data_IF_481087206887
#
_entry.id   IF_481087206887
#
_cell.length_a   1.000
_cell.length_b   1.000
_cell.length_c   1.000
_cell.angle_alpha   90.00
_cell.angle_beta   90.00
_cell.angle_gamma   90.00
#
_symmetry.space_group_name_H-M   'P 1'
#
loop_
_entity.id
_entity.type
_entity.pdbx_description
1 polymer ?
#
# COMPACT_ATOMS: atom_id res chain seq x y z
N UNK A 1 -6.25 -16.86 14.12
CA UNK A 1 -5.66 -16.25 15.40
C UNK A 1 -4.16 -16.83 15.72
N UNK A 2 -3.87 -18.02 15.52
CA UNK A 2 -2.71 -18.99 16.13
C UNK A 2 -1.77 -18.67 14.98
N UNK A 3 -1.15 -18.04 13.52
CA UNK A 3 -0.74 -17.14 12.69
C UNK A 3 -0.19 -16.17 13.24
N UNK A 4 -1.06 -15.42 13.61
CA UNK A 4 -0.62 -14.43 13.91
C UNK A 4 0.02 -13.97 15.27
N UNK A 5 -0.56 -15.00 15.97
CA UNK A 5 0.52 -15.05 17.63
C UNK A 5 1.83 -15.57 17.35
N UNK A 6 1.83 -16.59 17.04
CA UNK A 6 3.20 -17.40 16.34
C UNK A 6 4.21 -15.88 15.70
N UNK A 7 3.82 -15.27 14.63
CA UNK A 7 4.77 -13.68 14.57
C UNK A 7 4.81 -12.88 15.44
N UNK A 8 4.01 -12.52 16.01
CA UNK A 8 4.22 -11.82 17.40
C UNK A 8 5.06 -11.98 18.18
N UNK A 9 5.26 -13.41 18.76
CA UNK A 9 5.98 -13.94 19.58
C UNK A 9 7.82 -13.97 18.68
N UNK A 10 7.62 -14.10 17.70
CA UNK A 10 9.27 -14.20 17.09
C UNK A 10 9.52 -12.89 16.74
N UNK A 11 8.60 -11.85 16.51
CA UNK A 11 9.17 -10.39 16.34
C UNK A 11 9.45 -9.62 17.54
N UNK A 12 8.40 -9.90 18.71
CA UNK A 12 8.42 -9.05 20.05
C UNK A 12 9.83 -9.47 20.95
N UNK A 13 10.41 -10.70 20.84
CA UNK A 13 12.05 -11.21 21.75
C UNK A 13 11.48 -11.46 23.63
N UNK A 14 9.88 -11.49 23.59
CA UNK A 14 9.44 -11.19 24.81
C UNK A 14 8.71 -11.99 25.02
N UNK A 15 9.04 -13.32 26.12
CA UNK A 15 8.30 -14.29 26.37
C UNK A 15 7.21 -13.71 27.76
N UNK A 16 6.92 -12.90 28.05
CA UNK A 16 5.59 -12.27 28.75
C UNK A 16 5.33 -10.88 28.22
N UNK A 17 3.58 -11.36 28.02
CA UNK A 17 2.89 -10.31 28.65
C UNK A 17 1.16 -10.87 28.39
N UNK A 18 0.72 -11.09 29.24
CA UNK A 18 -0.76 -11.31 29.10
C UNK A 18 -1.38 -9.53 29.88
N UNK A 19 -2.23 -9.76 28.67
CA UNK A 19 -2.45 -7.67 28.87
C UNK A 19 -1.73 -7.09 28.32
N UNK A 20 -1.93 -7.15 26.93
CA UNK A 20 -2.23 -5.73 26.04
C UNK A 20 -2.63 -6.15 25.09
N UNK A 21 -3.37 -4.52 24.81
CA UNK A 21 -4.54 -4.74 23.97
C UNK A 21 -4.17 -4.61 22.47
N UNK A 22 -3.84 -5.79 21.90
CA UNK A 22 -3.17 -5.61 20.88
C UNK A 22 -4.18 -5.48 19.20
N UNK A 23 -5.27 -5.36 19.22
CA UNK A 23 -6.42 -4.81 18.16
C UNK A 23 -6.27 -4.23 17.31
N UNK A 24 -5.38 -3.02 16.99
CA UNK A 24 -5.16 -2.77 15.67
C UNK A 24 -4.18 -3.12 15.13
N UNK A 25 -2.79 -4.33 15.11
CA UNK A 25 -1.81 -4.84 14.15
C UNK A 25 -2.14 -5.90 13.69
N UNK A 26 -2.95 -6.50 14.15
CA UNK A 26 -3.57 -8.14 13.44
C UNK A 26 -4.38 -7.59 12.42
N UNK A 27 -4.84 -6.69 12.55
CA UNK A 27 -6.45 -6.88 11.10
C UNK A 27 -6.01 -7.02 9.77
N UNK A 28 -4.78 -6.24 9.10
CA UNK A 28 -4.35 -5.91 8.01
C UNK A 28 -3.93 -7.35 7.57
N UNK A 29 -2.99 -8.07 8.31
CA UNK A 29 -1.87 -9.25 8.09
C UNK A 29 -3.14 -10.55 7.94
N UNK A 30 -3.98 -10.48 8.75
CA UNK A 30 -5.50 -11.45 8.70
C UNK A 30 -5.48 -11.60 6.77
N UNK A 31 -5.75 -10.81 6.48
CA UNK A 31 -5.95 -10.92 5.05
C UNK A 31 -5.04 -11.48 3.82
N UNK A 32 -4.03 -10.94 4.51
CA UNK A 32 -2.85 -11.30 3.53
C UNK A 32 -2.49 -12.76 3.93
N UNK A 33 -2.05 -13.15 4.99
CA UNK A 33 -2.10 -14.62 5.42
C UNK A 33 -3.41 -15.28 5.16
N UNK A 34 -4.86 -14.69 4.80
CA UNK A 34 -5.74 -15.58 4.18
C UNK A 34 -5.68 -15.95 2.95
N UNK A 35 -4.82 -14.86 2.06
CA UNK A 35 -4.72 -15.34 0.84
C UNK A 35 -4.08 -16.42 0.50
N UNK A 36 -2.76 -16.73 1.18
CA UNK A 36 -2.03 -17.82 1.19
C UNK A 36 -2.45 -19.10 1.31
N UNK A 37 -3.52 -19.29 2.72
CA UNK A 37 -4.01 -20.44 3.02
C UNK A 37 -5.28 -20.49 2.04
N UNK A 38 -5.82 -19.91 1.34
CA UNK A 38 -6.81 -19.50 0.32
C UNK A 38 -6.14 -21.15 -0.75
N UNK A 39 -4.37 -20.01 -0.71
CA UNK A 39 -4.24 -20.37 -2.70
C UNK A 39 -3.36 -21.95 -2.04
N UNK A 40 -3.69 -22.26 -1.09
CA UNK A 40 -3.22 -24.20 -0.54
C UNK A 40 -1.94 -24.04 0.08
N UNK A 41 -1.55 -22.56 0.51
CA UNK A 41 -0.34 -23.13 1.32
C UNK A 41 -0.76 -23.89 2.81
N UNK A 42 0.51 -24.68 3.66
CA UNK A 42 0.32 -25.20 4.84
C UNK A 42 0.59 -23.59 5.66
N UNK A 43 0.10 -23.64 6.90
CA UNK A 43 0.57 -22.94 8.02
C UNK A 43 1.51 -22.22 7.73
N UNK A 44 2.77 -23.03 7.96
CA UNK A 44 4.30 -23.08 8.26
C UNK A 44 4.66 -22.13 6.98
N UNK A 45 4.15 -22.47 5.49
CA UNK A 45 4.05 -21.73 4.11
C UNK A 45 3.78 -20.34 4.35
N UNK A 46 2.36 -20.23 4.88
CA UNK A 46 1.76 -19.43 4.56
C UNK A 46 2.80 -17.89 6.00
N UNK A 47 2.74 -18.47 7.06
CA UNK A 47 3.85 -17.73 8.10
C UNK A 47 5.13 -17.13 7.29
N UNK A 48 5.69 -17.98 6.62
CA UNK A 48 6.64 -18.11 5.99
C UNK A 48 7.11 -16.95 5.24
N UNK A 49 5.58 -16.97 3.77
CA UNK A 49 5.59 -16.20 3.03
C UNK A 49 4.86 -14.62 3.65
N UNK A 50 4.43 -14.67 4.52
CA UNK A 50 3.60 -13.21 5.46
C UNK A 50 4.78 -12.46 6.15
N UNK A 51 6.19 -13.35 6.45
CA UNK A 51 7.16 -12.62 6.90
C UNK A 51 8.16 -11.75 5.59
N UNK A 52 8.09 -12.93 4.40
CA UNK A 52 8.59 -12.38 3.02
C UNK A 52 8.08 -11.27 2.80
N UNK A 53 7.04 -11.21 2.08
CA UNK A 53 6.08 -9.97 1.86
C UNK A 53 6.13 -8.87 2.89
N UNK A 54 6.25 -8.92 4.26
CA UNK A 54 5.89 -8.34 5.19
C UNK A 54 7.48 -7.51 5.46
N UNK A 55 8.71 -8.38 5.03
CA UNK A 55 9.86 -7.93 5.40
C UNK A 55 10.34 -6.99 3.97
N UNK A 56 9.63 -7.36 2.80
CA UNK A 56 10.08 -6.40 1.36
C UNK A 56 9.29 -5.32 1.47
N UNK A 57 8.26 -5.65 1.45
CA UNK A 57 6.98 -4.08 1.35
C UNK A 57 6.90 -3.55 2.39
N UNK A 58 6.60 -4.33 3.45
CA UNK A 58 5.95 -3.18 4.75
C UNK A 58 6.99 -2.90 5.75
N UNK A 59 8.04 -2.17 5.11
CA UNK A 59 8.87 -1.95 6.16
C UNK A 59 8.48 -0.98 7.58
N UNK A 60 8.28 -1.34 8.42
CA UNK A 60 7.45 -0.26 9.49
C UNK A 60 6.50 -0.30 9.50
N UNK A 61 5.28 -0.93 8.88
CA UNK A 61 4.26 -0.63 9.19
C UNK A 61 3.53 -0.71 9.91
N UNK A 62 3.35 -1.99 10.50
CA UNK A 62 2.86 -2.82 11.69
C UNK A 62 3.51 -2.73 13.24
N UNK A 63 4.29 -1.30 13.69
CA UNK A 63 4.93 -1.13 14.52
C UNK A 63 4.14 -0.08 14.91
N UNK A 64 3.65 0.52 16.58
CA UNK A 64 2.68 0.99 16.83
C UNK A 64 2.86 2.26 16.22
N UNK A 65 3.72 2.72 15.75
CA UNK A 65 3.95 4.64 15.30
C UNK A 65 3.37 4.67 13.95
N UNK A 66 3.53 3.33 12.89
CA UNK A 66 3.10 3.25 11.87
C UNK A 66 3.75 3.87 11.23
N UNK A 67 5.10 4.73 11.42
CA UNK A 67 6.03 5.26 10.80
C UNK A 67 6.49 4.74 9.17
N UNK A 68 6.58 3.66 8.67
CA UNK A 68 6.78 3.24 7.65
C UNK A 68 5.45 3.42 6.92
N UNK A 69 4.47 3.33 7.04
CA UNK A 69 3.54 3.28 6.38
C UNK A 69 3.19 4.95 6.48
N UNK A 70 2.93 5.86 7.40
CA UNK A 70 2.86 7.26 7.31
C UNK A 70 4.05 7.80 6.02
N UNK A 71 5.50 6.93 6.20
CA UNK A 71 6.27 7.90 5.60
C UNK A 71 5.98 7.55 4.17
N UNK A 72 5.77 5.68 3.40
CA UNK A 72 5.42 5.51 2.42
C UNK A 72 4.18 5.97 1.72
N UNK A 73 2.80 6.65 2.25
CA UNK A 73 2.04 7.58 2.37
C UNK A 73 2.94 8.91 1.43
N UNK A 74 3.61 9.54 2.57
CA UNK A 74 4.27 10.63 1.83
C UNK A 74 4.96 10.77 0.94
N UNK A 75 5.92 9.58 0.52
CA UNK A 75 5.95 9.23 -0.27
C UNK A 75 5.46 9.13 -1.92
N UNK A 76 4.11 8.64 -1.84
CA UNK A 76 3.15 8.41 -2.85
C UNK A 76 2.21 10.24 -2.47
N UNK A 77 2.34 10.57 -1.98
CA UNK A 77 1.83 12.18 -2.26
C UNK A 77 3.29 12.56 -3.00
N UNK A 78 3.78 12.63 -2.54
CA UNK A 78 5.40 13.57 -3.46
C UNK A 78 5.17 12.42 -4.93
N UNK A 79 5.01 11.50 -5.03
CA UNK A 79 5.26 10.95 -6.46
C UNK A 79 3.67 11.37 -7.21
N UNK A 80 2.34 11.39 -6.59
CA UNK A 80 1.48 12.27 -6.89
C UNK A 80 1.40 13.51 -7.88
N UNK A 81 2.33 14.10 -7.10
CA UNK A 81 2.72 15.56 -7.31
C UNK A 81 3.71 16.07 -8.95
N UNK A 82 4.26 15.08 -8.61
CA UNK A 82 5.43 14.93 -9.46
C UNK A 82 5.07 14.05 -10.61
N UNK A 83 4.59 13.17 -10.70
CA UNK A 83 4.10 12.24 -11.66
C UNK A 83 2.79 12.72 -12.90
N UNK A 84 1.72 13.01 -11.77
CA UNK A 84 0.84 13.30 -12.10
C UNK A 84 -0.03 14.41 -11.39
N UNK A 85 0.39 15.64 -11.67
CA UNK A 85 0.58 16.96 -11.27
C UNK A 85 -1.63 17.22 -10.83
N UNK A 86 -2.25 16.91 -11.67
CA UNK A 86 -3.34 17.08 -12.19
C UNK A 86 -4.21 16.48 -11.68
N UNK A 87 -3.93 15.02 -10.90
CA UNK A 87 -4.48 14.42 -10.30
C UNK A 87 -4.25 14.67 -8.77
N UNK A 88 -2.94 14.68 -8.04
CA UNK A 88 -2.88 15.60 -7.39
C UNK A 88 -3.32 16.43 -6.79
N UNK A 89 -4.19 17.72 -7.75
CA UNK A 89 -4.74 18.86 -7.63
C UNK A 89 -6.15 18.52 -6.96
N UNK A 90 -6.60 17.58 -7.90
CA UNK A 90 -8.48 16.83 -7.61
C UNK A 90 -7.95 16.10 -6.57
N UNK A 91 -7.44 15.63 -6.00
CA UNK A 91 -7.11 15.06 -4.39
C UNK A 91 -7.59 16.48 -3.31
N UNK A 92 -6.58 17.55 -3.95
CA UNK A 92 -7.16 18.82 -2.73
C UNK A 92 -8.35 19.52 -2.78
N UNK A 93 -8.80 19.68 -4.48
CA UNK A 93 -10.07 19.99 -4.77
C UNK A 93 -11.24 19.54 -3.60
N UNK A 94 -11.14 18.20 -3.70
CA UNK A 94 -12.34 17.14 -3.23
C UNK A 94 -11.77 17.38 -1.63
N UNK A 95 -10.63 17.90 -1.46
CA UNK A 95 -10.46 17.97 0.36
C UNK A 95 -10.40 16.05 0.90
N UNK A 96 -10.16 15.02 0.03
CA UNK A 96 -9.45 13.97 -0.14
C UNK A 96 -8.39 13.65 0.69
N UNK A 97 -8.11 13.51 2.30
CA UNK A 97 -6.45 13.08 2.28
C UNK A 97 -6.24 12.19 1.92
N UNK A 98 -4.52 11.86 1.36
CA UNK A 98 -4.33 11.05 0.70
C UNK A 98 -4.25 9.59 1.69
N UNK A 99 -3.81 9.97 2.53
CA UNK A 99 -4.28 8.67 4.10
C UNK A 99 -5.40 8.06 3.92
N UNK A 100 -6.55 8.31 3.31
CA UNK A 100 -7.50 8.12 3.78
C UNK A 100 -7.75 6.85 2.72
N UNK A 101 -7.07 7.06 1.88
CA UNK A 101 -7.18 6.44 0.07
C UNK A 101 -6.03 5.15 0.59
N UNK A 102 -4.77 5.41 0.84
CA UNK A 102 -3.99 4.31 1.03
C UNK A 102 -2.94 3.94 1.85
N UNK A 103 -3.77 3.88 2.94
CA UNK A 103 -3.62 3.47 4.07
C UNK A 103 -4.37 1.56 4.41
N UNK A 104 -5.39 1.67 3.53
CA UNK A 104 -5.65 0.16 3.67
C UNK A 104 -5.14 -0.50 2.59
N UNK A 105 -5.05 -0.28 1.52
CA UNK A 105 -4.66 -0.84 0.18
C UNK A 105 -2.78 -1.04 0.40
N UNK A 106 -2.07 -0.27 1.68
CA UNK A 106 -0.67 -0.26 1.45
C UNK A 106 -0.41 -1.44 2.37
N UNK A 107 -0.92 -1.43 3.75
CA UNK A 107 -1.30 -2.02 5.04
C UNK A 107 -1.67 -3.40 4.41
N UNK A 108 -2.40 -3.90 3.84
CA UNK A 108 -3.36 -5.05 3.15
C UNK A 108 -2.15 -5.76 2.27
N UNK A 109 -1.32 -5.18 1.39
CA UNK A 109 -0.92 -5.37 -0.09
C UNK A 109 -2.19 -5.40 -1.08
N UNK A 110 -3.12 -4.68 -0.75
CA UNK A 110 -3.80 -4.60 -1.93
C UNK A 110 -6.03 -5.97 -1.73
N UNK A 111 -5.08 -6.81 -1.01
CA UNK A 111 -5.95 -8.19 -0.50
C UNK A 111 -7.05 -7.89 0.25
N UNK A 112 -7.30 -7.12 0.44
CA UNK A 112 -8.90 -6.66 1.36
C UNK A 112 -10.05 -6.25 -0.04
N UNK A 113 -9.35 -5.62 -0.86
CA UNK A 113 -10.29 -4.95 -1.48
C UNK A 113 -10.57 -5.66 -2.84
N UNK A 114 -9.57 -6.63 -3.32
CA UNK A 114 -9.36 -7.04 -4.36
C UNK A 114 -10.21 -8.74 -4.34
N UNK A 115 -11.20 -8.46 -5.13
CA UNK A 115 -11.95 -9.73 -5.46
C UNK A 115 -12.40 -10.52 -6.70
N UNK A 116 -11.76 -11.22 -7.26
CA UNK A 116 -11.47 -12.56 -6.84
C UNK A 116 -10.43 -12.84 -6.70
N UNK A 117 -9.53 -14.04 -5.77
CA UNK A 117 -8.47 -14.08 -5.35
C UNK A 117 -7.12 -14.33 -6.40
N UNK A 118 -7.89 -14.71 -7.95
CA UNK A 118 -7.06 -15.16 -8.66
C UNK A 118 -6.57 -13.84 -9.08
N UNK A 119 -7.17 -12.02 -8.84
CA UNK A 119 -6.93 -11.03 -9.23
C UNK A 119 -5.63 -10.37 -7.97
N UNK A 120 -5.80 -10.55 -6.74
CA UNK A 120 -4.69 -10.91 -5.86
C UNK A 120 -3.37 -11.91 -5.92
N UNK A 121 -3.18 -13.00 -6.27
CA UNK A 121 -1.94 -13.87 -6.95
C UNK A 121 -1.37 -13.03 -8.35
N UNK A 122 -2.29 -12.51 -8.70
CA UNK A 122 -1.81 -11.53 -9.94
C UNK A 122 -0.65 -10.37 -10.07
N UNK A 123 -2.00 -9.67 -9.06
CA UNK A 123 -1.12 -8.50 -8.45
C UNK A 123 0.11 -9.05 -7.47
N UNK A 124 0.10 -9.82 -6.79
CA UNK A 124 1.01 -9.98 -5.82
C UNK A 124 2.11 -11.11 -6.49
N UNK A 125 2.11 -11.34 -7.83
CA UNK A 125 2.81 -12.14 -8.77
C UNK A 125 4.00 -10.62 -9.32
N UNK A 126 3.47 -9.69 -9.71
CA UNK A 126 3.75 -8.53 -10.15
C UNK A 126 4.43 -8.00 -9.12
N UNK A 127 3.98 -7.98 -8.04
CA UNK A 127 5.07 -7.21 -6.89
C UNK A 127 6.22 -8.03 -6.83
N UNK A 128 6.09 -9.37 -6.60
CA UNK A 128 7.61 -9.82 -6.61
C UNK A 128 8.60 -10.01 -7.52
N UNK A 129 7.80 -9.08 -8.98
CA UNK A 129 8.68 -9.96 -10.51
C UNK A 129 9.11 -8.22 -10.14
N UNK A 130 8.35 -7.22 -9.99
CA UNK A 130 8.97 -5.79 -10.41
C UNK A 130 9.53 -4.80 -8.86
N UNK A 131 9.22 -5.93 -7.82
CA UNK A 131 10.15 -5.54 -6.71
C UNK A 131 9.06 -4.13 -5.56
N UNK A 132 9.76 -3.69 -4.78
CA UNK A 132 9.45 -2.35 -4.14
C UNK A 132 8.35 -1.30 -4.70
N UNK A 133 8.85 -0.77 -5.46
CA UNK A 133 8.16 0.13 -6.59
C UNK A 133 6.94 -0.55 -6.71
N UNK A 134 6.35 -1.38 -6.99
CA UNK A 134 5.32 -1.95 -7.73
C UNK A 134 4.08 -1.63 -6.68
N UNK A 135 4.20 -1.45 -5.54
CA UNK A 135 2.89 -0.93 -4.87
C UNK A 135 2.55 0.49 -5.15
N UNK A 136 3.53 0.92 -5.18
CA UNK A 136 3.47 2.66 -5.23
C UNK A 136 3.11 2.64 -6.65
N UNK A 137 3.38 1.97 -7.85
CA UNK A 137 3.15 1.75 -9.22
C UNK A 137 1.93 1.94 -9.29
N UNK A 138 1.45 0.66 -8.84
CA UNK A 138 -0.43 -0.10 -9.01
C UNK A 138 -0.85 1.13 -8.10
N UNK A 139 -1.00 2.31 -7.05
CA UNK A 139 -1.69 2.88 -6.77
C UNK A 139 -1.90 4.18 -7.45
N UNK A 140 -0.58 4.51 -8.32
CA UNK A 140 -0.38 5.49 -9.05
C UNK A 140 -1.37 5.08 -10.48
N UNK A 141 -1.05 3.81 -10.98
CA UNK A 141 -2.53 3.40 -11.71
C UNK A 141 -3.85 3.51 -11.54
N UNK A 142 -4.27 2.70 -10.39
CA UNK A 142 -5.34 3.51 -10.07
C UNK A 142 -5.87 4.99 -9.87
N UNK A 143 -5.11 5.40 -9.48
CA UNK A 143 -5.18 7.12 -9.04
C UNK A 143 -5.53 7.63 -10.94
N UNK A 144 -4.67 7.39 -11.73
CA UNK A 144 -4.98 7.54 -13.01
C UNK A 144 -6.43 6.84 -13.49
N UNK A 145 -6.85 6.14 -12.96
CA UNK A 145 -8.02 5.13 -13.46
C UNK A 145 -9.16 5.91 -13.13
N UNK A 146 -9.28 6.08 -11.99
CA UNK A 146 -10.41 6.90 -10.67
C UNK A 146 -10.77 8.28 -11.16
N UNK A 147 -9.37 9.14 -11.95
CA UNK A 147 -9.17 10.47 -12.67
C UNK A 147 -10.37 10.44 -13.72
N UNK A 148 -9.63 9.26 -14.84
CA UNK A 148 -10.55 9.06 -16.17
C UNK A 148 -11.77 9.05 -16.02
N UNK A 149 -11.70 8.25 -14.93
CA UNK A 149 -13.68 8.04 -14.88
C UNK A 149 -13.92 8.87 -14.20
N UNK A 150 -13.65 10.25 -14.15
CA UNK A 150 -14.28 10.96 -12.95
C UNK A 150 -14.90 10.64 -11.45
N UNK A 151 -14.16 9.81 -10.96
CA UNK A 151 -14.58 9.24 -9.61
C UNK A 151 -14.20 10.67 -9.02
N UNK A 152 -13.51 11.53 -8.65
CA UNK A 152 -12.97 12.36 -7.96
C UNK A 152 -13.26 14.10 -8.36
N UNK A 153 -14.54 13.62 -9.72
CA UNK A 153 -15.67 14.88 -9.57
C UNK A 153 -16.47 15.32 -9.18
N UNK A 154 -16.35 16.54 -8.50
CA UNK A 154 -18.02 16.79 -7.52
C UNK A 154 -18.82 16.24 -6.67
N UNK A 155 -18.20 15.36 -6.43
CA UNK A 155 -18.74 14.61 -4.80
C UNK A 155 -17.84 14.70 -3.84
N UNK A 156 -18.50 15.05 -2.13
CA UNK A 156 -18.12 14.80 -1.11
C UNK A 156 -16.69 14.04 -1.43
N UNK A 157 -15.55 14.35 -0.26
CA UNK A 157 -14.64 13.57 -0.15
C UNK A 157 -15.02 11.79 0.44
N UNK A 158 -15.93 11.48 1.34
CA UNK A 158 -16.89 10.50 1.44
C UNK A 158 -17.05 9.37 0.26
N UNK A 159 -17.65 10.33 -0.87
CA UNK A 159 -18.37 9.48 -2.06
C UNK A 159 -16.92 8.97 -2.83
N UNK A 160 -15.97 9.71 -2.72
CA UNK A 160 -15.01 9.92 -3.62
C UNK A 160 -14.31 8.45 -3.05
N UNK A 161 -14.29 8.78 -1.43
CA UNK A 161 -13.81 7.75 -1.10
C UNK A 161 -14.08 6.35 -0.92
N UNK A 162 -15.40 6.55 -1.17
CA UNK A 162 -16.26 5.44 -1.42
C UNK A 162 -16.12 4.65 -2.77
N UNK A 163 -15.90 5.74 -4.06
CA UNK A 163 -15.70 5.32 -4.89
C UNK A 163 -14.13 4.35 -5.41
N UNK A 164 -13.67 5.25 -5.05
CA UNK A 164 -12.12 4.66 -4.89
C UNK A 164 -11.96 3.54 -4.56
N UNK A 165 -12.45 3.19 -3.44
CA UNK A 165 -12.62 2.30 -2.68
C UNK A 165 -13.34 0.96 -3.91
N UNK A 166 -14.43 0.93 -4.30
CA UNK A 166 -15.05 0.44 -4.82
C UNK A 166 -14.56 -0.08 -6.58
N UNK A 167 -13.70 0.39 -6.99
CA UNK A 167 -12.53 0.46 -7.99
C UNK A 167 -11.84 0.19 -7.57
N UNK A 168 -10.60 -0.29 -6.55
CA UNK A 168 -9.80 -0.61 -6.02
C UNK A 168 -10.15 -2.29 -6.31
N UNK A 169 -11.52 -2.56 -5.55
CA UNK A 169 -12.01 -3.94 -5.86
C UNK A 169 -12.49 -4.63 -6.71
N UNK A 170 -12.18 -3.47 -7.85
CA UNK A 170 -13.08 -4.19 -9.40
C UNK A 170 -11.61 -4.80 -9.82
N UNK A 171 -12.03 -6.29 -9.90
CA UNK A 171 -11.19 -7.75 -10.97
C UNK A 171 -10.77 -7.22 -11.98
N UNK A 172 -12.31 -6.15 -12.61
CA UNK A 172 -11.71 -5.80 -14.17
C UNK A 172 -10.80 -4.71 -14.37
N UNK A 173 -10.72 -4.22 -13.61
CA UNK A 173 -9.39 -3.24 -13.32
C UNK A 173 -8.01 -3.88 -13.61
N UNK A 174 -7.72 -5.19 -12.87
CA UNK A 174 -6.50 -6.13 -13.16
C UNK A 174 -6.63 -6.77 -14.40
N UNK A 175 -7.65 -7.04 -14.58
CA UNK A 175 -8.01 -7.98 -15.81
C UNK A 175 -7.39 -7.31 -17.06
N UNK A 176 -7.93 -5.94 -16.86
CA UNK A 176 -8.00 -5.16 -18.19
C UNK A 176 -6.39 -4.47 -18.31
N UNK A 177 -6.36 -3.04 -17.44
CA UNK A 177 -4.71 -2.71 -18.30
C UNK A 177 -4.00 -1.72 -16.60
N UNK A 178 -4.35 -2.02 -15.60
CA UNK A 178 -4.04 -1.64 -14.38
C UNK A 178 -2.17 -1.98 -14.34
N UNK A 179 -1.74 -3.44 -14.28
CA UNK A 179 -0.97 -3.94 -14.40
C UNK A 179 0.06 -2.95 -15.51
N UNK A 180 -0.04 -3.47 -17.19
CA UNK A 180 0.05 -2.68 -17.57
C UNK A 180 0.46 -0.83 -17.57
N UNK A 181 -0.27 -0.56 -17.08
CA UNK A 181 -0.11 1.30 -16.47
C UNK A 181 0.52 1.29 -15.46
N UNK A 182 0.50 0.46 -14.28
CA UNK A 182 2.02 0.48 -13.28
C UNK A 182 3.41 0.15 -13.53
N UNK A 183 3.14 -0.59 -15.11
CA UNK A 183 4.63 -1.14 -15.60
C UNK A 183 5.13 -0.09 -16.79
N UNK A 184 4.31 1.13 -17.00
CA UNK A 184 4.57 2.59 -17.55
C UNK A 184 5.44 3.27 -16.52
N UNK A 185 4.98 3.12 -15.10
CA UNK A 185 5.58 4.15 -13.94
C UNK A 185 6.72 3.61 -14.09
N UNK A 186 7.19 2.00 -13.80
CA UNK A 186 8.30 1.62 -13.35
C UNK A 186 9.07 1.10 -15.00
N UNK A 187 8.54 1.54 -16.24
CA UNK A 187 9.40 2.01 -17.12
C UNK A 187 10.50 2.99 -17.21
N UNK A 188 11.70 2.63 -17.37
CA UNK A 188 12.88 3.83 -17.85
C UNK A 188 12.82 5.21 -18.39
N UNK A 189 13.04 6.69 -17.81
CA UNK A 189 12.47 7.61 -19.35
C UNK A 189 13.20 7.14 -20.63
N UNK A 190 12.82 7.59 -21.65
CA UNK A 190 11.79 8.46 -21.60
C UNK A 190 10.84 6.97 -22.19
N UNK A 191 10.54 6.27 -21.34
CA UNK A 191 9.73 5.21 -22.27
C UNK A 191 8.83 4.89 -21.16
N UNK A 192 8.73 5.54 -19.67
CA UNK A 192 7.97 5.75 -18.97
C UNK A 192 8.15 6.60 -17.89
N UNK A 193 7.35 6.32 -17.08
CA UNK A 193 7.90 7.90 -15.58
C UNK A 193 9.16 7.58 -15.52
N UNK A 194 9.87 6.41 -15.30
CA UNK A 194 10.98 6.31 -14.54
C UNK A 194 11.15 6.02 -12.92
N UNK A 195 9.89 5.70 -12.24
CA UNK A 195 9.85 5.04 -11.10
C UNK A 195 10.97 3.79 -10.64
N UNK A 196 11.77 3.67 -9.71
CA UNK A 196 12.64 3.20 -9.75
C UNK A 196 13.37 3.17 -7.85
N UNK A 197 13.82 2.30 -7.93
CA UNK A 197 14.15 1.75 -6.31
C UNK A 197 14.70 3.46 -5.74
N UNK A 198 15.72 3.82 -6.87
CA UNK A 198 16.40 4.99 -6.10
C UNK A 198 15.96 6.51 -6.00
N UNK A 199 14.57 6.49 -7.01
CA UNK A 199 13.80 7.40 -6.61
C UNK A 199 13.30 7.07 -5.21
N UNK A 200 12.66 6.16 -5.29
CA UNK A 200 11.90 6.00 -3.84
C UNK A 200 12.34 5.93 -2.84
N UNK A 201 13.75 5.45 -2.63
CA UNK A 201 14.73 5.29 -1.63
C UNK A 201 15.19 7.24 -1.51
N UNK A 202 15.21 8.10 -2.32
CA UNK A 202 15.65 10.01 -1.70
C UNK A 202 14.03 10.22 -1.61
N UNK A 203 12.77 9.97 -1.72
CA UNK A 203 12.07 10.39 -1.29
C UNK A 203 11.52 9.90 0.36
N UNK A 204 11.71 8.54 0.23
CA UNK A 204 11.58 7.77 1.63
C UNK A 204 12.68 8.91 2.54
N UNK A 205 14.13 9.22 2.33
CA UNK A 205 14.82 9.99 3.13
C UNK A 205 14.33 11.55 3.03
N UNK A 206 13.91 11.83 2.43
CA UNK A 206 13.32 13.42 2.38
C UNK A 206 12.00 13.39 3.19
N UNK A 207 11.18 12.68 3.02
CA UNK A 207 9.73 12.41 3.99
C UNK A 207 10.39 11.87 5.47
N UNK A 208 11.45 11.10 5.50
CA UNK A 208 11.88 11.25 7.02
C UNK A 208 12.90 12.41 7.69
N UNK A 209 13.38 13.15 6.60
CA UNK A 209 14.19 14.34 7.44
C UNK A 209 12.85 15.56 7.63
N UNK A 210 11.67 15.83 6.50
CA UNK A 210 10.69 16.42 7.15
C UNK A 210 9.95 16.20 8.55
N UNK A 211 10.17 14.78 8.71
CA UNK A 211 9.16 14.33 9.61
C UNK A 211 10.51 14.61 11.25
N UNK A 212 11.63 14.99 11.16
CA UNK A 212 12.46 15.25 12.13
C UNK A 212 12.92 16.82 12.20
N UNK A 213 12.44 17.89 11.22
CA UNK A 213 12.47 18.83 10.99
C UNK A 213 10.77 19.57 11.99
N UNK A 214 9.67 18.80 11.76
CA UNK A 214 8.55 19.06 12.91
C UNK A 214 8.80 19.28 13.88
N UNK A 215 9.17 17.63 14.41
CA UNK A 215 9.48 17.88 15.91
C UNK A 215 10.45 18.63 16.55
N UNK A 216 11.10 19.41 15.67
CA UNK A 216 12.38 19.94 16.16
C UNK A 216 11.73 21.40 16.59
N UNK A 217 10.85 21.89 15.50
CA UNK A 217 9.85 23.86 15.54
C UNK A 217 9.10 23.43 16.80
N UNK A 218 8.31 22.31 17.25
CA UNK A 218 7.47 21.87 18.15
C UNK A 218 8.14 21.79 19.82
N UNK A 219 9.10 22.00 20.28
CA UNK A 219 9.69 21.70 21.14
C UNK A 219 10.67 23.28 22.05
#
# INVERSE_FOLDING_TARGET
MHILEQLFLEHSGVHHFQHASALPRSLGLNFVAAVELLVGFTEKQALGGLRALTDAFCSGYYVESMSGLLRDIAVLDALLLHLLPKIHARFAEVDLPLIWIATEPLLTLFSRELKPIESICRLWDFFLIEGVCAPFAVFLAYAELAFERNLLTGAAAEDSLGAFRLLLGDSSAIAGNILQRAAFFLAPRPFGSGLNETLLQSLRKEAAGASQLADADAG
#
